data_IF_988682985875
#
_entry.id   IF_988682985875
#
_cell.length_a   1.000
_cell.length_b   1.000
_cell.length_c   1.000
_cell.angle_alpha   90.00
_cell.angle_beta   90.00
_cell.angle_gamma   90.00
#
_symmetry.space_group_name_H-M   'P 1'
#
loop_
_entity.id
_entity.type
_entity.pdbx_description
1 polymer ?
#
# COMPACT_ATOMS: atom_id res chain seq x y z
N UNK A 1 20.67 -9.04 -15.95
CA UNK A 1 19.42 -10.02 -15.27
C UNK A 1 18.43 -9.97 -16.70
N UNK A 2 17.78 -10.77 -16.61
CA UNK A 2 16.45 -10.93 -17.94
C UNK A 2 15.20 -10.42 -16.86
N UNK A 3 14.46 -9.92 -17.63
CA UNK A 3 13.47 -9.13 -16.92
C UNK A 3 12.58 -10.02 -16.12
N UNK A 4 12.24 -11.13 -16.29
CA UNK A 4 11.57 -12.16 -15.49
C UNK A 4 12.48 -12.60 -13.89
N UNK A 5 13.71 -12.57 -13.99
CA UNK A 5 14.65 -12.57 -12.77
C UNK A 5 14.55 -11.12 -12.10
N UNK A 6 14.30 -10.69 -12.61
CA UNK A 6 14.67 -9.17 -12.00
C UNK A 6 12.97 -9.15 -10.95
N UNK A 7 11.78 -9.54 -11.66
CA UNK A 7 11.12 -9.33 -10.93
C UNK A 7 10.41 -10.94 -9.54
N UNK A 8 11.06 -11.77 -9.96
CA UNK A 8 11.34 -12.93 -9.23
C UNK A 8 12.59 -13.23 -8.45
N UNK A 9 12.80 -12.57 -8.40
CA UNK A 9 14.27 -12.62 -7.27
C UNK A 9 14.16 -11.85 -6.19
N UNK A 10 14.75 -11.81 -5.30
CA UNK A 10 15.00 -10.34 -3.80
C UNK A 10 16.46 -9.96 -4.66
N UNK A 11 16.22 -8.39 -4.75
CA UNK A 11 17.54 -7.71 -4.92
C UNK A 11 18.46 -7.79 -4.51
N UNK A 12 19.60 -7.87 -4.70
CA UNK A 12 21.14 -8.30 -3.88
C UNK A 12 21.24 -7.58 -2.90
N UNK A 13 22.03 -7.90 -1.57
CA UNK A 13 21.96 -6.96 -0.32
C UNK A 13 20.40 -6.67 0.63
N UNK A 14 19.81 -7.41 -0.01
CA UNK A 14 18.47 -7.43 1.27
C UNK A 14 18.78 -7.77 2.37
N UNK A 15 18.36 -7.39 3.11
CA UNK A 15 18.15 -8.22 4.58
C UNK A 15 16.63 -8.06 5.15
N UNK A 16 16.27 -9.38 5.91
CA UNK A 16 14.89 -9.27 6.67
C UNK A 16 15.21 -9.44 7.93
N UNK A 17 14.06 -8.88 8.47
CA UNK A 17 14.13 -8.29 9.94
C UNK A 17 12.56 -8.29 10.73
N UNK A 18 12.48 -7.75 11.69
CA UNK A 18 11.12 -7.52 12.00
C UNK A 18 11.16 -6.73 13.24
N UNK A 19 9.57 -6.20 13.54
CA UNK A 19 9.60 -5.64 15.17
C UNK A 19 8.60 -6.05 16.11
N UNK A 20 8.48 -6.12 17.35
CA UNK A 20 7.02 -6.41 17.75
C UNK A 20 6.52 -4.81 17.92
N UNK A 21 5.14 -5.34 17.82
CA UNK A 21 4.26 -3.43 18.14
C UNK A 21 2.98 -4.47 19.14
N UNK A 22 2.69 -4.52 19.78
CA UNK A 22 1.13 -4.81 20.54
C UNK A 22 0.79 -6.03 20.54
N UNK A 23 2.45 -6.95 20.68
CA UNK A 23 1.89 -8.54 21.12
C UNK A 23 2.02 -9.00 19.28
N UNK A 24 2.20 -8.20 18.28
CA UNK A 24 1.93 -8.80 17.05
C UNK A 24 3.93 -8.70 16.55
N UNK A 25 4.23 -9.73 15.64
CA UNK A 25 5.70 -9.73 14.93
C UNK A 25 5.37 -9.11 14.10
N UNK A 26 6.27 -7.86 12.96
CA UNK A 26 5.87 -7.32 11.99
C UNK A 26 7.22 -7.46 11.25
N UNK A 27 7.04 -7.99 10.17
CA UNK A 27 8.35 -8.49 9.01
C UNK A 27 8.53 -7.20 8.34
N UNK A 28 9.70 -7.40 8.18
CA UNK A 28 10.72 -5.88 7.27
C UNK A 28 11.32 -6.60 6.49
N UNK A 29 12.12 -5.60 5.93
CA UNK A 29 13.02 -5.79 5.09
C UNK A 29 13.75 -4.03 5.20
N UNK A 30 15.13 -4.57 4.76
CA UNK A 30 15.80 -3.58 4.00
C UNK A 30 16.66 -3.64 3.09
N UNK A 31 17.08 -2.84 1.96
CA UNK A 31 18.09 -2.84 0.53
C UNK A 31 18.79 -2.01 0.41
N UNK A 32 19.90 -1.73 0.43
CA UNK A 32 20.57 -1.11 0.12
C UNK A 32 21.17 -0.77 -1.37
N UNK A 33 21.01 0.60 -1.86
CA UNK A 33 21.93 0.66 -3.75
C UNK A 33 23.26 0.55 -3.32
N UNK A 34 23.85 0.02 -4.12
CA UNK A 34 25.47 0.03 -5.07
C UNK A 34 25.68 1.45 -5.10
N UNK A 35 25.02 2.26 -4.93
CA UNK A 35 25.72 3.80 -5.69
C UNK A 35 25.37 4.81 -4.10
N UNK A 36 25.71 5.58 -3.66
CA UNK A 36 25.71 6.87 -2.62
C UNK A 36 24.12 6.80 -2.58
N UNK A 37 23.21 6.64 -1.51
CA UNK A 37 22.59 7.13 -1.27
C UNK A 37 21.61 8.33 -1.57
N UNK A 38 20.68 8.77 -1.79
CA UNK A 38 19.75 9.83 -2.35
C UNK A 38 18.49 10.18 -1.25
N UNK A 39 18.60 9.33 -0.19
CA UNK A 39 17.40 9.12 0.39
C UNK A 39 17.00 7.70 0.64
N UNK A 40 16.02 7.87 1.53
CA UNK A 40 15.51 6.33 2.11
C UNK A 40 14.05 6.29 1.06
N UNK A 41 13.43 5.46 0.51
CA UNK A 41 11.62 5.06 0.80
C UNK A 41 11.48 3.90 1.57
N UNK A 42 10.71 4.11 2.24
CA UNK A 42 9.57 3.23 3.37
C UNK A 42 8.62 2.88 2.38
N UNK A 43 8.38 2.08 1.95
CA UNK A 43 7.46 0.88 0.87
C UNK A 43 6.99 -0.04 1.39
N UNK A 44 5.43 0.70 1.44
CA UNK A 44 4.29 0.16 1.85
C UNK A 44 3.28 -0.56 0.84
N UNK A 45 2.87 -1.79 1.38
CA UNK A 45 1.88 -2.74 0.15
C UNK A 45 0.72 -2.51 0.39
N UNK A 46 -0.51 -2.80 -0.83
CA UNK A 46 -1.39 -2.75 -0.48
C UNK A 46 -2.28 -4.10 0.48
N UNK A 47 -3.58 -4.49 0.41
CA UNK A 47 -4.29 -5.49 0.95
C UNK A 47 -3.53 -6.50 0.20
N UNK A 48 -3.54 -7.93 0.60
CA UNK A 48 -2.81 -9.23 0.15
C UNK A 48 -1.59 -9.19 -0.54
N UNK A 49 -0.99 -8.28 0.19
CA UNK A 49 0.76 -8.13 -0.64
C UNK A 49 1.54 -8.10 0.09
N UNK A 50 2.64 -8.51 -0.14
CA UNK A 50 3.78 -8.90 0.74
C UNK A 50 5.33 -8.20 0.17
N UNK A 51 5.80 -8.55 0.50
CA UNK A 51 7.36 -7.76 0.02
C UNK A 51 8.06 -8.12 -1.32
N UNK A 52 7.57 -9.82 -0.82
CA UNK A 52 8.32 -10.30 -2.39
C UNK A 52 7.99 -9.74 -3.58
N UNK A 53 6.14 -9.60 -3.70
CA UNK A 53 5.65 -8.78 -4.53
C UNK A 53 6.23 -7.31 -5.34
N UNK A 54 7.17 -6.94 -4.76
CA UNK A 54 7.65 -5.65 -4.89
C UNK A 54 8.99 -5.93 -5.74
N UNK A 55 10.06 -6.83 -5.23
CA UNK A 55 11.31 -6.73 -5.57
C UNK A 55 11.72 -6.04 -7.15
N UNK A 56 11.06 -6.31 -7.62
CA UNK A 56 11.14 -5.19 -9.48
C UNK A 56 10.79 -3.74 -8.81
N UNK A 57 9.66 -3.50 -7.89
CA UNK A 57 9.97 -2.24 -7.37
C UNK A 57 10.90 -1.72 -7.17
N UNK A 58 11.58 -2.49 -5.67
CA UNK A 58 12.73 -2.21 -5.00
C UNK A 58 13.74 -2.24 -6.09
N UNK A 59 13.89 -2.86 -6.66
CA UNK A 59 14.66 -3.00 -7.44
C UNK A 59 14.57 -1.50 -8.27
N UNK A 60 14.01 -1.24 -9.34
CA UNK A 60 14.09 0.13 -9.37
C UNK A 60 13.93 1.48 -8.79
N UNK A 61 13.99 1.27 -7.24
CA UNK A 61 14.46 2.28 -6.61
C UNK A 61 15.94 2.73 -6.14
N UNK A 62 16.50 1.13 -6.09
CA UNK A 62 17.63 0.90 -5.58
C UNK A 62 18.43 1.57 -7.12
N UNK A 63 18.19 1.52 -8.27
CA UNK A 63 19.08 2.02 -9.25
C UNK A 63 18.34 3.39 -9.26
N UNK A 64 17.85 3.87 -8.51
CA UNK A 64 17.70 5.58 -8.54
C UNK A 64 18.24 5.52 -7.13
N UNK A 65 19.47 5.04 -6.27
CA UNK A 65 20.15 5.42 -5.67
C UNK A 65 19.33 5.39 -4.42
N UNK A 66 17.81 4.65 -4.01
CA UNK A 66 17.33 4.85 -2.58
C UNK A 66 17.62 3.56 -2.13
N UNK A 67 17.53 3.74 -0.58
CA UNK A 67 17.45 2.86 0.16
C UNK A 67 15.91 2.55 0.01
N UNK A 68 15.81 1.28 0.59
CA UNK A 68 14.46 0.80 0.35
C UNK A 68 14.27 -0.16 1.59
N UNK A 69 13.22 0.58 2.44
CA UNK A 69 12.34 -0.09 3.67
C UNK A 69 11.64 -0.46 3.40
N UNK A 70 10.81 -1.96 3.67
CA UNK A 70 9.60 -2.61 3.33
C UNK A 70 8.77 -3.35 4.72
N UNK A 71 7.70 -3.20 4.85
CA UNK A 71 7.10 -3.82 5.88
C UNK A 71 5.61 -4.40 4.97
N UNK A 72 6.04 -5.94 5.87
CA UNK A 72 4.46 -6.77 5.61
C UNK A 72 3.53 -6.34 6.92
N UNK A 73 2.27 -5.67 6.36
CA UNK A 73 1.48 -5.55 7.20
C UNK A 73 0.85 -6.18 8.21
N UNK A 74 0.65 -5.96 9.55
CA UNK A 74 -0.09 -6.75 10.43
C UNK A 74 -1.27 -7.53 9.72
N UNK A 75 -1.50 -9.05 9.94
CA UNK A 75 -2.50 -9.63 9.13
C UNK A 75 -2.07 -10.22 7.91
N UNK A 76 -1.09 -10.01 7.03
CA UNK A 76 -0.67 -10.40 5.85
C UNK A 76 0.88 -10.69 5.62
N UNK A 77 1.39 -10.80 4.57
CA UNK A 77 2.46 -11.32 4.46
C UNK A 77 2.67 -12.45 5.40
N UNK A 78 4.34 -12.55 5.78
CA UNK A 78 4.77 -13.30 7.19
C UNK A 78 4.85 -12.22 8.04
N UNK A 79 3.97 -11.15 8.42
CA UNK A 79 3.81 -10.76 9.52
C UNK A 79 2.17 -11.26 10.82
N UNK A 80 2.41 -11.28 11.63
CA UNK A 80 1.64 -12.34 12.46
C UNK A 80 -0.02 -12.05 11.81
N UNK A 81 -0.44 -12.95 12.25
CA UNK A 81 -2.16 -12.94 11.55
C UNK A 81 -2.62 -12.89 13.15
N UNK A 82 -3.82 -12.17 13.12
CA UNK A 82 -4.69 -12.02 14.08
C UNK A 82 -5.93 -12.63 14.74
N UNK A 83 -5.75 -13.72 13.49
CA UNK A 83 -6.81 -15.13 13.65
C UNK A 83 -6.39 -16.22 13.53
N UNK A 84 -6.58 -17.64 14.17
CA UNK A 84 -6.08 -18.66 13.90
C UNK A 84 -5.89 -18.90 12.21
N UNK A 85 -6.80 -18.70 11.63
CA UNK A 85 -7.07 -19.01 10.25
C UNK A 85 -6.45 -18.04 9.00
N UNK A 86 -5.64 -18.06 8.82
CA UNK A 86 -4.57 -17.18 7.90
C UNK A 86 -5.05 -16.83 7.18
N UNK A 87 -6.06 -16.98 6.04
CA UNK A 87 -7.01 -16.74 4.77
C UNK A 87 -7.71 -15.72 5.20
N UNK A 88 -8.24 -15.53 6.28
CA UNK A 88 -8.54 -14.24 6.88
C UNK A 88 -7.95 -13.02 7.24
N UNK A 89 -8.06 -11.92 6.24
CA UNK A 89 -7.46 -10.67 6.08
C UNK A 89 -8.52 -10.22 7.94
N UNK A 90 -7.89 -9.54 8.39
CA UNK A 90 -9.16 -8.88 10.05
C UNK A 90 -8.12 -7.97 10.39
N UNK A 91 -8.48 -7.05 10.75
CA UNK A 91 -8.34 -5.93 11.73
C UNK A 91 -9.64 -5.31 12.15
N UNK A 92 -9.04 -4.97 13.63
CA UNK A 92 -10.31 -4.41 14.05
C UNK A 92 -10.70 -2.58 14.03
N UNK A 93 -9.30 -2.31 14.23
CA UNK A 93 -9.24 -0.92 13.63
C UNK A 93 -8.31 -0.71 12.84
N UNK A 94 -8.46 0.46 11.84
CA UNK A 94 -7.22 0.92 11.04
C UNK A 94 -6.32 2.02 11.55
N UNK A 95 -6.37 2.04 13.20
CA UNK A 95 -5.94 2.71 13.78
C UNK A 95 -4.43 2.22 14.00
N UNK A 96 -4.71 0.46 14.61
CA UNK A 96 -3.48 -0.58 14.34
C UNK A 96 -2.31 -0.59 13.40
N UNK A 97 -2.94 -0.43 12.16
CA UNK A 97 -2.35 -0.20 11.32
C UNK A 97 -1.53 1.44 10.69
N UNK A 98 -1.90 2.49 11.36
CA UNK A 98 -1.26 3.67 11.67
C UNK A 98 -0.40 3.46 13.01
N UNK A 99 -0.29 2.79 14.00
CA UNK A 99 0.67 3.41 14.55
C UNK A 99 1.69 2.26 14.33
N UNK A 100 1.52 1.07 13.71
CA UNK A 100 2.24 0.05 12.94
C UNK A 100 3.02 0.64 12.12
N UNK A 101 3.01 1.61 11.15
CA UNK A 101 3.90 2.58 10.40
C UNK A 101 4.33 3.72 11.00
N UNK A 102 3.80 4.22 12.29
CA UNK A 102 4.60 4.99 12.90
C UNK A 102 5.67 4.48 13.74
N UNK A 103 5.59 3.53 14.49
CA UNK A 103 6.28 2.52 14.63
C UNK A 103 7.81 2.05 13.70
N UNK A 104 7.47 1.54 12.57
CA UNK A 104 8.25 1.66 11.60
C UNK A 104 8.53 2.65 11.12
N UNK A 105 8.34 3.63 10.73
CA UNK A 105 9.14 4.98 10.75
C UNK A 105 10.11 5.84 11.38
N UNK A 106 9.65 5.16 13.20
CA UNK A 106 10.52 5.69 13.82
C UNK A 106 11.73 4.89 13.83
N UNK A 107 11.59 3.66 13.26
CA UNK A 107 12.67 2.52 13.21
C UNK A 107 13.41 2.90 12.17
N UNK A 108 12.98 3.05 11.05
CA UNK A 108 13.82 3.99 10.06
C UNK A 108 13.96 4.59 9.86
N UNK A 109 13.91 5.99 10.81
CA UNK A 109 14.51 7.67 10.66
C UNK A 109 15.71 7.45 11.76
N UNK A 110 15.85 6.27 12.36
CA UNK A 110 16.83 6.31 13.55
C UNK A 110 17.80 5.67 12.74
N UNK A 111 18.19 4.76 11.63
CA UNK A 111 19.17 4.26 10.97
C UNK A 111 19.62 4.52 9.38
N UNK A 112 18.51 5.03 8.92
CA UNK A 112 18.59 5.41 7.38
C UNK A 112 18.78 6.83 6.87
N UNK A 113 19.54 6.70 5.54
CA UNK A 113 20.05 8.07 5.22
C UNK A 113 18.62 8.74 5.08
N UNK A 114 18.72 9.73 5.11
CA UNK A 114 17.83 11.08 5.14
C UNK A 114 18.01 11.91 3.71
N UNK A 115 17.11 12.22 2.88
CA UNK A 115 15.62 12.13 3.45
C UNK A 115 14.78 11.50 3.13
N UNK A 116 13.64 11.13 4.11
CA UNK A 116 12.65 9.97 4.10
C UNK A 116 11.47 10.08 3.39
N UNK A 117 11.19 9.49 2.68
CA UNK A 117 9.76 9.95 2.03
C UNK A 117 9.29 8.22 2.09
N UNK A 118 7.95 8.38 1.74
CA UNK A 118 6.92 7.36 1.99
C UNK A 118 6.33 6.74 0.73
N UNK A 119 6.30 5.45 -0.13
CA UNK A 119 5.56 4.90 -0.74
C UNK A 119 4.82 4.15 -0.41
N UNK A 120 3.36 4.39 -1.02
CA UNK A 120 2.22 3.42 -0.96
C UNK A 120 1.70 3.20 -1.59
N UNK A 121 1.09 1.67 -1.68
CA UNK A 121 0.12 1.39 -2.41
C UNK A 121 -1.49 1.06 -1.98
N UNK A 122 -2.43 1.31 -2.55
CA UNK A 122 -4.09 0.65 -2.31
C UNK A 122 -4.29 1.14 -0.98
N UNK A 123 -4.20 0.06 -0.20
CA UNK A 123 -4.31 0.03 1.41
C UNK A 123 -3.68 0.91 1.99
N UNK A 124 -2.05 0.62 1.96
CA UNK A 124 -1.17 1.35 2.34
C UNK A 124 -0.88 2.83 2.08
N UNK A 125 -1.63 3.32 1.14
CA UNK A 125 -1.73 4.45 0.81
C UNK A 125 -2.75 5.33 1.83
N UNK A 126 -4.23 4.23 1.77
CA UNK A 126 -4.82 5.38 2.74
C UNK A 126 -4.17 5.38 4.32
N UNK A 127 -3.73 3.87 4.42
CA UNK A 127 -3.02 4.17 5.98
C UNK A 127 -2.22 5.54 5.97
N UNK A 128 -1.26 5.35 5.07
CA UNK A 128 -0.20 6.59 5.21
C UNK A 128 -0.89 7.72 5.24
N UNK A 129 -1.85 8.28 4.15
CA UNK A 129 -2.76 9.71 4.07
C UNK A 129 -3.06 9.49 5.49
N UNK A 130 -3.84 8.64 6.55
CA UNK A 130 -4.35 8.83 7.80
C UNK A 130 -3.14 9.38 8.61
N UNK A 131 -2.60 8.47 8.78
CA UNK A 131 -1.18 8.94 9.39
C UNK A 131 -0.50 10.41 8.82
N UNK A 132 -0.82 10.99 7.94
CA UNK A 132 0.06 11.75 7.59
C UNK A 132 -0.65 12.82 8.49
N UNK A 133 -2.24 13.23 8.18
CA UNK A 133 -3.06 13.36 9.17
C UNK A 133 -3.34 13.86 10.31
N UNK A 134 -3.33 12.75 10.92
CA UNK A 134 -3.34 12.47 12.26
C UNK A 134 -2.21 12.42 13.04
N UNK A 135 -0.82 12.29 13.11
CA UNK A 135 0.34 11.63 13.38
C UNK A 135 1.73 12.84 12.95
N UNK A 136 1.32 14.54 13.26
CA UNK A 136 2.14 15.34 13.15
C UNK A 136 3.21 15.07 13.31
N UNK A 137 3.84 14.16 14.44
CA UNK A 137 5.68 13.89 14.97
C UNK A 137 6.07 12.92 13.75
N UNK A 138 4.97 12.12 13.27
CA UNK A 138 5.64 11.06 11.98
C UNK A 138 5.62 11.83 10.90
N UNK A 139 4.66 12.47 10.22
CA UNK A 139 4.90 14.15 9.32
C UNK A 139 5.93 14.38 9.46
N UNK A 140 6.38 14.90 10.55
CA UNK A 140 7.90 16.07 10.53
C UNK A 140 9.06 15.10 10.33
N UNK A 141 8.76 14.14 9.81
CA UNK A 141 10.37 12.90 9.64
C UNK A 141 10.48 12.61 8.11
N UNK A 142 9.08 13.31 7.63
CA UNK A 142 9.14 12.55 5.87
C UNK A 142 9.34 14.04 4.88
N UNK A 143 10.10 13.89 4.49
CA UNK A 143 10.46 14.92 3.52
C UNK A 143 9.04 15.05 2.42
N UNK A 144 8.37 13.87 1.90
CA UNK A 144 7.14 13.46 1.34
C UNK A 144 6.73 12.50 1.38
N UNK A 145 5.45 11.88 0.62
CA UNK A 145 4.70 10.72 0.02
C UNK A 145 4.24 10.68 -1.19
N UNK A 146 4.13 9.49 -1.62
CA UNK A 146 3.65 9.25 -2.88
C UNK A 146 2.71 7.90 -2.79
N UNK A 147 1.34 8.36 -2.94
CA UNK A 147 0.39 7.63 -3.04
C UNK A 147 -0.07 7.13 -3.91
N UNK A 148 -0.03 5.65 -4.28
CA UNK A 148 -0.48 4.71 -5.83
C UNK A 148 -1.68 4.24 -5.44
N UNK A 149 -2.53 4.04 -6.37
CA UNK A 149 -3.95 4.16 -6.06
C UNK A 149 -4.62 3.84 -5.12
N UNK A 150 -4.49 4.97 -4.05
CA UNK A 150 -4.60 4.48 -2.61
C UNK A 150 -6.72 4.53 -2.26
N UNK A 151 -6.55 3.64 -1.22
CA UNK A 151 -8.13 2.93 -1.02
C UNK A 151 -8.69 4.86 -0.58
N UNK A 152 -9.03 5.38 -1.25
CA UNK A 152 -9.83 6.44 -0.32
C UNK A 152 -11.76 6.03 -0.96
N UNK A 153 -11.74 5.22 -1.60
CA UNK A 153 -13.02 4.69 -1.91
C UNK A 153 -13.09 3.34 -2.35
N UNK A 154 -13.68 2.31 -1.95
CA UNK A 154 -13.72 0.79 -2.49
C UNK A 154 -14.63 0.71 -3.72
N UNK A 155 -14.75 0.12 -4.90
CA UNK A 155 -15.74 -0.66 -5.38
C UNK A 155 -16.68 -1.72 -4.75
N UNK A 156 -17.78 -1.45 -4.69
CA UNK A 156 -19.09 -2.20 -3.91
C UNK A 156 -19.65 -2.99 -4.46
N UNK A 157 -19.59 -3.54 -5.53
CA UNK A 157 -20.49 -4.33 -6.54
C UNK A 157 -21.98 -3.80 -6.77
N UNK A 158 -22.05 -2.75 -7.06
CA UNK A 158 -23.83 -2.14 -7.70
C UNK A 158 -24.14 -2.18 -5.99
N UNK A 159 -23.90 -2.33 -4.42
CA UNK A 159 -24.34 -1.16 -3.69
C UNK A 159 -23.89 -0.41 -3.41
N UNK A 160 -24.87 0.82 -2.71
CA UNK A 160 -24.19 2.35 -2.51
C UNK A 160 -23.36 1.70 -1.32
N UNK A 161 -21.72 2.70 -1.23
CA UNK A 161 -20.84 2.36 0.10
C UNK A 161 -21.82 2.80 1.65
N UNK A 162 -22.47 3.45 1.74
CA UNK A 162 -23.18 3.41 2.79
C UNK A 162 -23.87 2.77 3.26
N UNK A 163 -24.55 1.72 2.38
CA UNK A 163 -25.62 0.68 2.33
C UNK A 163 -24.25 -0.60 2.84
N UNK A 164 -22.95 -1.12 2.07
CA UNK A 164 -22.13 -1.70 2.16
C UNK A 164 -21.77 -1.58 3.38
N UNK A 165 -21.10 -0.40 4.41
CA UNK A 165 -20.72 -0.09 5.20
C UNK A 165 -21.91 -0.81 6.57
N UNK A 166 -23.26 -0.27 6.67
CA UNK A 166 -23.98 -0.58 7.08
C UNK A 166 -24.08 -1.68 7.45
N UNK A 167 -24.35 -2.81 6.44
CA UNK A 167 -24.17 -4.50 6.35
C UNK A 167 -22.82 -4.66 7.05
N UNK A 168 -22.02 -4.62 6.91
CA UNK A 168 -20.76 -5.05 7.60
C UNK A 168 -20.89 -4.58 9.16
N UNK A 169 -21.24 -3.08 8.97
CA UNK A 169 -21.25 -2.78 10.61
C UNK A 169 -22.29 -3.65 11.23
N UNK A 170 -23.73 -4.08 11.17
CA UNK A 170 -24.78 -4.63 11.59
C UNK A 170 -24.14 -5.98 11.77
N UNK A 171 -23.41 -7.10 10.80
CA UNK A 171 -23.06 -8.31 10.82
C UNK A 171 -21.60 -8.17 12.07
N UNK A 172 -20.94 -7.27 12.30
CA UNK A 172 -20.04 -7.09 13.37
C UNK A 172 -20.54 -7.45 14.66
N UNK A 173 -21.91 -6.50 14.62
CA UNK A 173 -22.46 -6.00 15.81
C UNK A 173 -22.91 -7.66 16.32
N UNK A 174 -23.79 -8.20 15.49
CA UNK A 174 -24.10 -9.57 15.18
C UNK A 174 -22.97 -10.35 15.65
N UNK A 175 -21.72 -10.71 15.89
CA UNK A 175 -20.81 -10.87 16.31
C UNK A 175 -19.66 -11.94 15.05
N UNK A 176 -20.29 -11.54 13.50
CA UNK A 176 -19.89 -12.38 12.55
C UNK A 176 -18.86 -11.80 12.17
N UNK A 177 -18.39 -10.65 12.89
CA UNK A 177 -17.00 -9.89 12.45
C UNK A 177 -15.72 -10.60 12.43
N UNK A 178 -15.84 -11.61 12.11
CA UNK A 178 -14.41 -12.56 12.38
C UNK A 178 -14.90 -13.89 11.07
N UNK A 179 -15.71 -13.51 10.28
CA UNK A 179 -16.48 -14.22 9.21
C UNK A 179 -15.92 -13.95 8.24
N UNK A 180 -14.94 -14.30 7.25
CA UNK A 180 -14.77 -13.60 5.83
C UNK A 180 -16.15 -13.54 5.16
N UNK A 181 -15.89 -12.30 3.95
CA UNK A 181 -17.10 -12.30 2.84
C UNK A 181 -16.56 -13.39 2.00
N UNK A 182 -18.12 -13.91 1.46
CA UNK A 182 -17.66 -14.77 0.44
C UNK A 182 -16.81 -13.96 -1.13
N UNK A 183 -16.16 -14.92 -1.39
CA UNK A 183 -15.12 -14.17 -2.72
C UNK A 183 -15.74 -14.70 -3.68
N UNK A 184 -15.89 -13.73 -4.70
CA UNK A 184 -16.67 -13.84 -6.05
C UNK A 184 -16.22 -15.33 -6.45
N UNK A 185 -17.26 -16.10 -7.15
CA UNK A 185 -16.55 -17.64 -7.19
C UNK A 185 -15.69 -17.84 -8.93
N UNK A 186 -15.41 -16.16 -9.73
CA UNK A 186 -14.74 -16.61 -10.43
C UNK A 186 -13.43 -16.31 -10.39
N UNK A 187 -12.67 -18.08 -10.81
CA UNK A 187 -11.52 -17.64 -10.92
C UNK A 187 -10.89 -17.06 -12.19
N UNK A 188 -9.96 -16.60 -12.11
CA UNK A 188 -9.69 -15.34 -13.45
C UNK A 188 -10.08 -13.87 -13.50
N UNK A 189 -10.69 -13.64 -12.84
CA UNK A 189 -11.29 -12.38 -13.29
C UNK A 189 -10.61 -11.05 -12.25
N UNK A 190 -9.99 -11.63 -11.16
CA UNK A 190 -8.75 -11.12 -10.12
C UNK A 190 -7.96 -10.39 -10.96
N UNK A 191 -7.64 -11.21 -11.26
CA UNK A 191 -5.78 -10.84 -12.24
C UNK A 191 -6.37 -9.60 -13.65
N UNK A 192 -7.04 -9.92 -14.34
CA UNK A 192 -7.31 -8.78 -15.23
C UNK A 192 -8.04 -7.37 -14.59
N UNK A 193 -8.00 -7.83 -12.96
CA UNK A 193 -8.74 -6.20 -12.83
C UNK A 193 -7.35 -5.33 -12.03
N UNK A 194 -6.17 -6.19 -11.90
CA UNK A 194 -5.25 -5.57 -11.04
C UNK A 194 -4.22 -4.61 -11.84
N UNK A 195 -3.99 -5.72 -13.20
CA UNK A 195 -2.65 -5.00 -14.37
C UNK A 195 -3.70 -5.36 -15.28
N UNK A 196 -3.08 -4.74 -16.28
CA UNK A 196 -2.87 -5.18 -17.66
C UNK A 196 -1.33 -6.21 -18.49
N UNK A 197 -0.47 -6.48 -17.83
CA UNK A 197 0.74 -6.90 -18.03
C UNK A 197 0.07 -8.36 -17.63
N UNK A 198 0.51 -9.74 -18.28
CA UNK A 198 -0.27 -10.87 -18.27
C UNK A 198 1.09 -11.46 -17.45
N UNK A 199 2.58 -10.92 -17.50
CA UNK A 199 3.11 -11.58 -16.59
C UNK A 199 3.67 -11.10 -15.34
N UNK A 200 3.41 -9.88 -15.07
CA UNK A 200 3.50 -9.32 -13.81
C UNK A 200 2.05 -9.92 -12.77
N UNK A 201 1.12 -9.92 -13.42
CA UNK A 201 -0.15 -10.63 -13.26
C UNK A 201 0.15 -11.83 -12.36
N UNK A 202 1.16 -13.06 -12.58
CA UNK A 202 1.26 -13.86 -12.30
C UNK A 202 2.23 -13.91 -11.34
N UNK A 203 3.09 -12.74 -11.00
CA UNK A 203 3.94 -12.92 -9.99
C UNK A 203 3.85 -13.44 -8.42
N UNK A 204 2.75 -12.50 -8.04
CA UNK A 204 1.71 -13.10 -6.89
C UNK A 204 1.94 -14.47 -6.93
N UNK A 205 0.72 -15.24 -7.93
CA UNK A 205 0.74 -16.64 -7.70
C UNK A 205 2.08 -17.64 -7.59
N UNK A 206 3.10 -17.04 -8.15
CA UNK A 206 4.41 -17.83 -8.33
C UNK A 206 5.27 -17.79 -6.58
N UNK A 207 5.13 -16.34 -6.19
CA UNK A 207 5.50 -16.52 -4.82
C UNK A 207 4.70 -16.91 -3.53
N UNK A 208 3.05 -16.93 -4.09
CA UNK A 208 2.54 -17.82 -2.94
C UNK A 208 2.73 -19.40 -3.22
N UNK A 209 2.60 -19.70 -4.43
CA UNK A 209 3.31 -21.89 -4.58
C UNK A 209 4.83 -21.57 -4.20
N UNK A 210 5.38 -20.79 -4.14
CA UNK A 210 6.98 -20.88 -3.45
C UNK A 210 7.08 -21.37 -1.50
N UNK A 211 6.07 -19.95 -1.28
CA UNK A 211 5.35 -20.18 0.24
C UNK A 211 4.21 -19.95 0.51
N UNK A 212 3.39 -20.59 0.72
CA UNK A 212 2.01 -20.71 0.80
C UNK A 212 1.37 -19.77 2.25
N UNK A 213 2.59 -19.54 2.86
CA UNK A 213 2.38 -18.82 3.86
C UNK A 213 1.55 -17.04 3.99
N UNK A 214 2.31 -16.82 2.60
CA UNK A 214 2.10 -15.59 1.68
C UNK A 214 0.95 -15.16 1.32
N UNK A 215 -0.55 -16.57 0.97
CA UNK A 215 -1.74 -16.42 0.98
C UNK A 215 -2.11 -15.67 1.94
N UNK A 216 -3.53 -15.03 1.43
CA UNK A 216 -4.30 -13.98 1.89
C UNK A 216 -5.39 -14.22 1.04
N UNK A 217 -6.65 -14.72 1.92
CA UNK A 217 -7.96 -14.52 1.06
C UNK A 217 -8.65 -13.47 1.33
N UNK A 218 -9.99 -13.84 1.70
CA UNK A 218 -11.32 -12.62 1.70
C UNK A 218 -11.18 -11.87 2.94
N UNK A 219 -11.47 -10.18 3.16
CA UNK A 219 -11.63 -9.86 4.18
C UNK A 219 -12.70 -10.08 4.95
N UNK A 220 -12.59 -9.98 6.31
CA UNK A 220 -13.70 -9.99 7.10
C UNK A 220 -14.79 -9.48 7.46
N UNK A 221 -16.19 -9.10 7.71
CA UNK A 221 -16.64 -8.13 7.89
C UNK A 221 -16.38 -6.95 8.58
N UNK A 222 -15.60 -7.70 9.88
CA UNK A 222 -14.38 -7.01 10.46
C UNK A 222 -13.77 -6.05 10.12
N UNK A 223 -13.00 -6.00 8.92
CA UNK A 223 -12.08 -5.65 8.36
C UNK A 223 -12.67 -4.41 7.28
N UNK A 224 -13.71 -5.09 6.91
CA UNK A 224 -14.80 -3.93 5.80
C UNK A 224 -15.45 -3.01 6.81
N UNK A 225 -15.79 -3.22 7.95
CA UNK A 225 -16.41 -2.39 8.83
C UNK A 225 -15.40 -1.02 9.04
N UNK A 226 -13.92 -1.79 9.56
CA UNK A 226 -12.99 -0.65 10.09
C UNK A 226 -12.25 -0.22 8.67
N UNK A 227 -12.16 -0.49 7.43
CA UNK A 227 -11.96 0.11 6.63
C UNK A 227 -13.23 1.09 5.72
N UNK A 228 -14.53 0.75 5.97
CA UNK A 228 -15.47 2.13 5.94
C UNK A 228 -15.56 3.40 6.61
N UNK A 229 -15.35 2.90 8.04
CA UNK A 229 -14.94 3.97 8.97
C UNK A 229 -13.54 4.80 9.05
N UNK A 230 -12.71 4.13 8.47
CA UNK A 230 -11.04 4.52 8.25
C UNK A 230 -11.58 5.89 6.79
N UNK A 231 -12.00 4.96 5.96
CA UNK A 231 -12.33 5.82 4.88
C UNK A 231 -13.50 7.24 5.23
N UNK A 232 -14.19 6.97 5.93
CA UNK A 232 -15.05 7.99 6.40
C UNK A 232 -14.41 9.13 7.10
N UNK A 233 -13.44 8.65 8.13
CA UNK A 233 -12.25 9.50 8.78
C UNK A 233 -11.78 10.71 7.55
N UNK A 234 -11.25 9.81 6.67
CA UNK A 234 -10.34 10.50 5.53
C UNK A 234 -11.18 11.47 4.84
N UNK A 235 -12.44 10.87 4.04
CA UNK A 235 -12.86 12.15 3.76
C UNK A 235 -14.20 13.20 4.64
N UNK A 236 -13.47 13.13 6.06
CA UNK A 236 -13.77 14.77 6.78
C UNK A 236 -13.04 15.39 6.38
N UNK A 237 -13.86 16.93 6.93
CA UNK A 237 -13.06 18.23 6.28
C UNK A 237 -12.12 18.54 7.12
N UNK A 238 -11.47 19.03 6.67
CA UNK A 238 -9.62 19.63 7.26
C UNK A 238 -8.83 18.10 7.67
N UNK A 239 -9.08 17.14 7.18
CA UNK A 239 -8.41 16.06 7.22
C UNK A 239 -7.06 15.97 6.27
N UNK A 240 -7.68 16.22 5.08
CA UNK A 240 -6.49 15.84 3.89
C UNK A 240 -5.52 17.47 3.94
N UNK A 241 -6.25 18.19 4.17
CA UNK A 241 -6.02 19.97 4.44
C UNK A 241 -5.18 20.04 5.79
N UNK A 242 -5.11 18.73 6.37
CA UNK A 242 -4.30 19.18 7.46
C UNK A 242 -2.79 18.45 6.64
N UNK A 243 -2.71 17.90 5.78
CA UNK A 243 -1.03 16.76 5.32
C UNK A 243 -0.69 18.41 4.37
N UNK A 244 0.40 19.03 5.54
CA UNK A 244 1.41 20.22 4.98
C UNK A 244 2.41 19.81 4.22
N UNK A 245 2.90 18.63 4.35
CA UNK A 245 4.25 18.00 3.12
C UNK A 245 3.93 17.71 1.88
N UNK A 246 4.90 17.68 0.55
CA UNK A 246 4.67 17.27 -0.67
C UNK A 246 3.95 15.91 -0.74
N UNK A 247 3.12 15.79 -1.79
CA UNK A 247 2.35 14.77 -1.51
C UNK A 247 2.62 14.55 -3.56
N UNK A 248 2.97 13.33 -4.06
CA UNK A 248 2.74 12.34 -5.04
C UNK A 248 1.18 12.11 -5.21
N UNK A 249 0.11 12.05 -5.99
CA UNK A 249 -0.74 11.14 -5.82
C UNK A 249 -1.15 10.08 -7.45
N UNK A 250 -0.81 8.98 -7.61
CA UNK A 250 -0.29 8.59 -8.75
C UNK A 250 -2.02 7.72 -8.82
N UNK A 251 -2.61 8.04 -9.85
CA UNK A 251 -4.18 7.83 -9.86
C UNK A 251 -3.69 6.24 -11.27
N UNK A 252 -4.96 5.55 -11.22
CA UNK A 252 -4.73 4.53 -11.76
C UNK A 252 -6.36 4.90 -12.57
N UNK A 253 -6.16 5.27 -13.95
CA UNK A 253 -7.27 5.67 -14.63
C UNK A 253 -8.50 5.01 -14.69
N UNK A 254 -7.98 3.70 -15.40
CA UNK A 254 -9.20 2.62 -15.55
C UNK A 254 -9.28 1.23 -14.13
N UNK A 255 -8.90 1.82 -13.08
CA UNK A 255 -9.06 1.31 -11.55
C UNK A 255 -10.44 0.99 -11.68
N UNK A 256 -10.71 -0.95 -11.31
CA UNK A 256 -12.01 -1.59 -10.70
C UNK A 256 -12.18 -2.05 -9.09
N UNK A 257 -10.75 -1.55 -8.48
CA UNK A 257 -10.81 -1.94 -6.50
C UNK A 257 -11.22 -0.31 -6.24
N UNK A 258 -10.24 0.39 -6.58
CA UNK A 258 -10.69 1.66 -6.00
C UNK A 258 -11.47 2.58 -6.57
N UNK A 259 -11.74 3.32 -6.40
CA UNK A 259 -12.89 4.58 -6.56
C UNK A 259 -11.74 5.74 -7.24
N UNK A 260 -11.37 6.31 -8.63
CA UNK A 260 -10.34 7.32 -9.12
C UNK A 260 -10.81 8.56 -8.61
N UNK A 261 -12.06 8.62 -8.96
CA UNK A 261 -12.84 9.86 -8.30
C UNK A 261 -12.61 10.53 -7.18
N UNK A 262 -12.63 9.15 -5.84
CA UNK A 262 -12.51 9.56 -4.98
C UNK A 262 -10.81 10.46 -4.52
N UNK A 263 -9.72 9.57 -5.29
CA UNK A 263 -8.75 9.81 -5.57
C UNK A 263 -8.27 11.68 -5.91
N UNK A 264 -9.01 11.57 -7.08
CA UNK A 264 -8.87 12.95 -7.25
C UNK A 264 -9.71 14.21 -6.50
N UNK A 265 -10.35 13.73 -5.73
CA UNK A 265 -11.41 14.67 -4.70
C UNK A 265 -10.43 14.50 -3.35
N UNK A 266 -9.37 13.72 -3.45
CA UNK A 266 -8.93 13.64 -2.16
C UNK A 266 -7.38 14.24 -2.23
N UNK A 267 -6.89 14.40 -3.63
CA UNK A 267 -5.46 14.96 -4.18
C UNK A 267 -5.86 16.61 -4.07
N UNK A 268 -7.23 16.64 -4.48
CA UNK A 268 -7.30 18.50 -4.63
C UNK A 268 -7.75 19.44 -3.51
N UNK A 269 -7.73 18.35 -2.20
CA UNK A 269 -7.55 18.91 -0.90
C UNK A 269 -6.33 19.52 -0.37
N UNK A 270 -5.47 18.63 -0.64
CA UNK A 270 -4.20 18.60 -0.43
C UNK A 270 -3.29 19.69 -0.39
N UNK A 271 -2.64 20.50 0.07
CA UNK A 271 -2.15 22.07 0.26
C UNK A 271 -1.09 21.48 -0.93
N UNK A 272 0.06 20.54 -0.93
CA UNK A 272 0.99 20.67 -1.72
C UNK A 272 0.88 19.11 -2.57
N UNK A 273 -0.10 18.65 -3.58
CA UNK A 273 -0.69 17.49 -4.14
C UNK A 273 0.53 17.85 -5.64
N UNK A 274 1.38 16.75 -5.75
CA UNK A 274 1.03 17.02 -7.39
C UNK A 274 0.51 15.47 -7.94
N UNK A 275 -0.28 15.47 -8.81
CA UNK A 275 -0.98 14.71 -9.38
C UNK A 275 -0.57 14.34 -10.65
N UNK A 276 -1.15 13.09 -10.76
CA UNK A 276 -0.46 12.34 -12.73
C UNK A 276 -1.22 11.10 -12.05
N UNK A 277 -2.24 10.89 -13.41
CA UNK A 277 -3.23 10.08 -13.96
C UNK A 277 -2.48 9.48 -14.93
N UNK A 278 -2.70 7.90 -14.65
CA UNK A 278 -2.47 7.76 -16.22
C UNK A 278 -3.49 6.69 -16.83
N UNK A 279 -4.05 7.42 -17.14
CA UNK A 279 -5.23 7.00 -17.71
C UNK A 279 -5.90 5.23 -18.34
N UNK A 280 -4.76 4.94 -18.90
CA UNK A 280 -4.92 3.41 -19.21
C UNK A 280 -4.63 2.39 -17.59
N UNK A 281 -3.92 2.83 -17.21
CA UNK A 281 -3.44 1.64 -15.49
C UNK A 281 -5.00 1.47 -14.96
N UNK A 282 -4.97 0.15 -15.06
CA UNK A 282 -5.33 -0.55 -13.79
C UNK A 282 -4.63 -0.25 -12.61
N UNK A 283 -5.11 -1.22 -11.26
CA UNK A 283 -5.20 -0.89 -9.80
C UNK A 283 -3.51 -0.45 -9.36
N UNK A 284 -2.96 -1.83 -10.21
CA UNK A 284 -1.34 -1.97 -9.55
C UNK A 284 -0.29 -0.87 -10.39
N UNK A 285 -0.47 0.31 -10.63
CA UNK A 285 0.50 1.18 -11.47
C UNK A 285 1.42 0.61 -11.42
N UNK A 286 2.33 0.03 -10.03
CA UNK A 286 3.84 -0.09 -10.21
C UNK A 286 4.03 -1.50 -11.26
N UNK A 287 2.75 -2.66 -11.74
CA UNK A 287 2.63 -3.72 -12.03
C UNK A 287 2.69 -3.61 -13.02
N UNK A 288 2.13 -2.43 -14.21
CA UNK A 288 1.71 -2.43 -15.42
C UNK A 288 2.57 -2.57 -16.58
N UNK A 289 2.53 -3.11 -17.59
CA UNK A 289 3.12 -2.94 -18.62
C UNK A 289 4.23 -1.59 -18.73
N UNK A 290 5.26 -1.50 -19.24
CA UNK A 290 6.64 -0.90 -19.20
C UNK A 290 5.70 0.91 -19.34
N UNK A 291 4.99 0.78 -20.41
CA UNK A 291 4.71 2.30 -21.31
C UNK A 291 4.12 3.07 -19.90
N UNK A 292 3.13 2.41 -19.44
CA UNK A 292 2.18 2.52 -18.10
C UNK A 292 3.30 3.54 -16.98
N UNK A 293 4.01 2.10 -16.66
CA UNK A 293 4.88 2.64 -15.66
C UNK A 293 5.87 3.50 -15.65
N UNK A 294 6.66 3.26 -17.04
CA UNK A 294 6.98 4.70 -16.96
C UNK A 294 6.52 6.25 -17.23
N UNK A 295 5.78 6.45 -16.96
CA UNK A 295 4.86 7.82 -16.88
C UNK A 295 4.91 7.78 -15.39
N UNK A 296 4.81 6.87 -14.65
CA UNK A 296 4.63 6.92 -12.85
C UNK A 296 6.28 7.03 -12.28
N UNK A 297 7.23 6.11 -13.27
CA UNK A 297 8.68 6.98 -12.80
C UNK A 297 9.36 7.86 -13.10
N UNK A 298 8.81 8.70 -14.50
CA UNK A 298 8.96 10.05 -14.90
C UNK A 298 8.50 10.96 -13.88
N UNK A 299 7.05 10.66 -13.57
CA UNK A 299 6.10 11.72 -12.49
C UNK A 299 7.26 11.47 -11.06
N UNK A 300 7.97 10.65 -10.63
CA UNK A 300 8.70 9.94 -9.35
C UNK A 300 9.84 10.77 -9.46
N UNK A 301 10.09 10.45 -10.30
CA UNK A 301 12.14 11.33 -10.25
C UNK A 301 11.67 12.89 -10.61
N UNK A 302 11.29 13.24 -11.52
CA UNK A 302 11.02 14.73 -11.19
C UNK A 302 9.94 15.38 -9.89
N UNK A 303 9.70 14.44 -8.99
CA UNK A 303 8.70 15.26 -8.00
C UNK A 303 10.09 15.30 -7.24
N UNK A 304 10.82 13.63 -6.85
CA UNK A 304 12.23 13.42 -5.85
C UNK A 304 12.61 14.54 -5.99
N UNK A 305 13.25 14.99 -7.20
CA UNK A 305 14.05 15.68 -7.45
C UNK A 305 13.99 17.37 -6.77
N UNK A 306 12.83 17.49 -6.74
CA UNK A 306 12.32 18.82 -6.69
C UNK A 306 11.79 18.82 -4.94
N UNK A 307 12.29 17.64 -3.86
CA UNK A 307 11.89 17.72 -2.36
C UNK A 307 13.32 17.32 -1.68
N UNK A 308 14.07 16.62 -2.68
CA UNK A 308 15.71 16.20 -1.79
C UNK A 308 16.58 17.34 -2.22
N UNK A 309 16.77 18.32 -2.94
CA UNK A 309 17.61 19.49 -2.71
C UNK A 309 16.64 20.08 -1.60
#
# INVERSE_FOLDING_TARGET
MSDTARRLTSPPGGTFGGFTRAGAHLRTACFVPAVPARGTIVLLTGRNEFIEKYFETIADLLDRGFHVHAMDWRGQGLSDRPLPDRMKGHVRDFIDYIDDLEAFVDIVAAQAPAPLIVMAHSMGGHITARALAERPALRRKLAGAVLCSAMMAIETGGISPRTAARIARVLVFAGLGRRAVAAPKEKGAGFSALTSDPERAQDQDHFVAADPRLALGAPTFGWLDAAFRSMAVLAGPGVAEAIDLPVLVAIAGADKVVKPDAERAFAARLPRATLVEIAESRHEVLKEREALRGLFWRALDTWAEAIIT
#
